data_IF_958443972337
#
_entry.id   IF_958443972337
#
_cell.length_a   1.000
_cell.length_b   1.000
_cell.length_c   1.000
_cell.angle_alpha   90.00
_cell.angle_beta   90.00
_cell.angle_gamma   90.00
#
_symmetry.space_group_name_H-M   'P 1'
#
loop_
_entity.id
_entity.type
_entity.pdbx_description
1 polymer ?
#
# COMPACT_ATOMS: atom_id res chain seq x y z
N UNK A 1 52.25 10.18 47.03
CA UNK A 1 53.60 8.73 47.13
C UNK A 1 53.91 8.24 45.97
N UNK A 2 54.84 8.37 45.26
CA UNK A 2 55.97 8.10 44.72
C UNK A 2 56.44 6.76 45.24
N UNK A 3 57.19 5.94 44.24
CA UNK A 3 57.41 5.91 42.53
C UNK A 3 57.66 4.40 41.85
N UNK A 4 57.84 4.36 40.61
CA UNK A 4 58.24 3.40 39.87
C UNK A 4 59.24 2.67 40.08
N UNK A 5 59.78 1.47 39.45
CA UNK A 5 60.94 1.52 38.29
C UNK A 5 60.62 0.51 37.34
N UNK A 6 61.04 0.99 36.06
CA UNK A 6 61.89 0.69 34.95
C UNK A 6 62.84 -0.66 35.09
N UNK A 7 63.00 -1.78 34.39
CA UNK A 7 63.56 -2.34 33.90
C UNK A 7 64.11 -2.41 32.61
N UNK A 8 65.06 -2.38 31.87
CA UNK A 8 66.13 -1.62 30.47
C UNK A 8 66.03 -3.16 29.83
N UNK A 9 66.53 -3.47 28.54
CA UNK A 9 67.53 -4.21 27.48
C UNK A 9 67.41 -5.38 26.84
N UNK A 10 67.12 -6.19 26.09
CA UNK A 10 68.77 -6.89 25.11
C UNK A 10 68.13 -6.66 24.22
N UNK A 11 68.86 -6.07 23.17
CA UNK A 11 68.66 -6.16 21.91
C UNK A 11 69.61 -8.07 21.45
N UNK A 12 69.32 -8.46 20.12
CA UNK A 12 69.78 -9.14 19.30
C UNK A 12 69.35 -9.09 17.79
N UNK A 13 70.28 -8.52 17.52
CA UNK A 13 70.51 -8.69 15.50
C UNK A 13 70.17 -10.23 14.85
N UNK A 14 69.20 -10.28 13.95
CA UNK A 14 69.64 -11.97 12.96
C UNK A 14 68.91 -11.25 11.52
N UNK A 15 70.13 -10.65 10.81
CA UNK A 15 70.25 -11.27 9.75
C UNK A 15 68.47 -11.46 8.73
N UNK A 16 68.97 -10.36 7.59
CA UNK A 16 68.33 -10.32 6.32
C UNK A 16 67.66 -11.52 5.48
N UNK A 17 67.26 -11.83 5.21
CA UNK A 17 66.28 -12.74 4.10
C UNK A 17 64.95 -11.76 3.43
N UNK A 18 65.76 -11.60 2.07
CA UNK A 18 64.48 -10.99 0.80
C UNK A 18 63.59 -12.23 0.40
N UNK A 19 62.77 -11.79 0.98
CA UNK A 19 61.60 -12.68 0.36
C UNK A 19 60.88 -11.42 -0.47
N UNK A 20 60.80 -11.90 -2.19
CA UNK A 20 60.02 -11.36 -2.86
C UNK A 20 58.62 -11.57 -2.86
N UNK A 21 57.70 -11.15 -1.78
CA UNK A 21 56.06 -11.51 -1.95
C UNK A 21 55.51 -10.69 -3.19
N UNK A 22 54.83 -11.23 -4.59
CA UNK A 22 54.64 -11.57 -5.41
C UNK A 22 53.23 -10.86 -5.09
N UNK A 23 52.90 -9.35 -4.74
CA UNK A 23 51.75 -9.31 -4.51
C UNK A 23 50.75 -9.48 -6.18
N UNK A 24 50.27 -10.21 -6.15
CA UNK A 24 48.83 -10.65 -7.14
C UNK A 24 47.56 -9.01 -6.45
N UNK A 25 48.06 -8.03 -7.76
CA UNK A 25 46.83 -6.91 -6.94
C UNK A 25 45.67 -7.93 -7.88
N UNK A 26 44.83 -8.08 -6.80
CA UNK A 26 43.61 -8.53 -7.31
C UNK A 26 42.66 -7.11 -7.36
N UNK A 27 42.47 -7.09 -8.38
CA UNK A 27 41.42 -6.11 -9.22
C UNK A 27 40.66 -6.29 -8.50
N UNK A 28 40.06 -5.34 -7.83
CA UNK A 28 37.74 -5.81 -7.61
C UNK A 28 37.06 -6.11 -9.05
N UNK A 29 36.78 -6.73 -9.49
CA UNK A 29 36.40 -7.01 -10.78
C UNK A 29 35.09 -5.88 -10.93
N UNK A 30 35.50 -5.16 -11.48
CA UNK A 30 34.13 -4.37 -12.31
C UNK A 30 33.48 -5.27 -12.87
N UNK A 31 32.27 -5.43 -11.89
CA UNK A 31 31.19 -6.26 -12.26
C UNK A 31 30.47 -5.59 -13.58
N UNK A 32 30.95 -6.13 -14.85
CA UNK A 32 30.74 -5.82 -15.82
C UNK A 32 29.04 -5.16 -16.40
N UNK A 33 29.13 -4.02 -16.68
CA UNK A 33 27.65 -3.28 -17.05
C UNK A 33 27.02 -4.15 -18.24
N UNK A 34 26.96 -5.36 -18.28
CA UNK A 34 26.38 -6.30 -19.36
C UNK A 34 25.35 -7.30 -18.27
N UNK A 35 24.72 -7.16 -17.40
CA UNK A 35 24.06 -7.72 -16.47
C UNK A 35 22.51 -7.06 -15.72
N UNK A 36 22.63 -5.57 -16.22
CA UNK A 36 21.25 -4.93 -15.42
C UNK A 36 19.99 -5.91 -16.44
N UNK A 37 19.21 -6.09 -15.33
CA UNK A 37 18.19 -6.39 -15.91
C UNK A 37 17.15 -5.64 -16.86
N UNK A 38 16.44 -6.11 -18.66
CA UNK A 38 15.92 -5.17 -19.28
C UNK A 38 14.76 -4.63 -18.59
N UNK A 39 14.48 -2.76 -18.62
CA UNK A 39 13.21 -2.46 -17.74
C UNK A 39 12.32 -2.87 -18.11
N UNK A 40 11.35 -3.26 -16.93
CA UNK A 40 9.72 -3.82 -16.66
C UNK A 40 9.66 -2.39 -18.17
N UNK A 41 8.02 -3.17 -18.47
CA UNK A 41 7.37 -2.94 -19.54
C UNK A 41 6.31 -2.21 -18.63
N UNK A 42 5.55 -1.34 -19.12
CA UNK A 42 4.10 -1.07 -18.65
C UNK A 42 2.93 -1.83 -18.54
N UNK A 43 2.23 -1.80 -18.04
CA UNK A 43 1.10 -2.62 -17.08
C UNK A 43 0.01 -1.92 -18.30
N UNK A 44 -1.18 -2.80 -18.85
CA UNK A 44 -2.46 -1.70 -19.80
C UNK A 44 -3.30 -2.33 -19.48
N UNK A 45 -4.78 -2.09 -19.54
CA UNK A 45 -6.06 -2.85 -18.91
C UNK A 45 -6.88 -2.81 -20.61
N UNK A 46 -7.29 -3.93 -20.05
CA UNK A 46 -8.29 -3.92 -21.97
C UNK A 46 -9.50 -4.68 -21.57
N UNK A 47 -10.31 -4.02 -21.95
CA UNK A 47 -11.85 -4.68 -22.29
C UNK A 47 -11.81 -6.11 -22.79
N UNK A 48 -12.92 -6.90 -22.13
CA UNK A 48 -12.62 -8.19 -22.97
C UNK A 48 -14.50 -8.47 -22.02
N UNK A 49 -14.70 -10.07 -23.44
CA UNK A 49 -15.83 -10.34 -23.14
C UNK A 49 -16.04 -10.86 -21.84
N UNK A 50 -15.21 -11.43 -21.45
CA UNK A 50 -14.78 -12.11 -19.85
C UNK A 50 -14.71 -10.98 -18.86
N UNK A 51 -15.02 -9.72 -18.82
CA UNK A 51 -14.65 -8.31 -18.44
C UNK A 51 -13.14 -7.91 -18.04
N UNK A 52 -13.09 -6.91 -17.93
CA UNK A 52 -11.63 -6.53 -18.21
C UNK A 52 -10.47 -7.25 -17.30
N UNK A 53 -9.08 -6.91 -18.05
CA UNK A 53 -8.25 -7.49 -17.56
C UNK A 53 -6.56 -6.46 -17.42
N UNK A 54 -5.80 -6.76 -16.67
CA UNK A 54 -4.73 -6.38 -17.14
C UNK A 54 -3.44 -6.82 -18.12
N UNK A 55 -2.76 -6.73 -18.77
CA UNK A 55 -1.94 -6.67 -19.72
C UNK A 55 -0.20 -6.39 -19.65
N UNK A 56 0.33 -6.88 -20.05
CA UNK A 56 1.68 -6.43 -20.43
C UNK A 56 1.72 -5.64 -21.87
N UNK A 57 2.18 -4.33 -21.80
CA UNK A 57 1.89 -3.69 -23.18
C UNK A 57 3.27 -4.14 -24.17
N UNK A 58 3.73 -4.77 -24.07
CA UNK A 58 4.94 -4.99 -25.08
C UNK A 58 4.56 -6.88 -25.67
N UNK A 59 3.68 -7.28 -25.32
CA UNK A 59 3.52 -8.52 -25.78
C UNK A 59 1.96 -8.75 -25.86
N UNK A 60 0.91 -8.07 -25.22
CA UNK A 60 0.11 -8.07 -24.78
C UNK A 60 -0.65 -9.42 -24.16
N UNK A 61 0.17 -10.49 -23.69
CA UNK A 61 0.14 -11.19 -22.43
C UNK A 61 -1.05 -10.89 -21.04
N UNK A 62 -1.74 -11.53 -20.76
CA UNK A 62 -2.71 -11.65 -19.81
C UNK A 62 -1.69 -10.84 -18.45
N UNK A 63 -1.91 -9.99 -17.68
CA UNK A 63 -0.94 -10.12 -16.57
C UNK A 63 -2.23 -10.11 -15.45
N UNK A 64 -2.00 -11.21 -14.15
CA UNK A 64 -2.73 -11.64 -13.06
C UNK A 64 -1.72 -10.86 -12.11
N UNK A 65 -2.46 -9.85 -11.35
CA UNK A 65 -1.71 -9.62 -9.94
C UNK A 65 -1.97 -10.51 -8.98
N UNK A 66 -0.60 -11.23 -8.37
CA UNK A 66 -0.01 -11.97 -7.35
C UNK A 66 1.10 -11.64 -6.84
N UNK A 67 1.04 -11.78 -5.43
CA UNK A 67 1.95 -11.35 -4.43
C UNK A 67 1.47 -11.22 -2.90
N UNK A 68 2.18 -9.81 -2.70
CA UNK A 68 2.46 -9.81 -0.99
C UNK A 68 2.21 -8.52 -0.89
N UNK A 69 1.72 -8.21 0.32
CA UNK A 69 1.97 -6.60 0.92
C UNK A 69 3.27 -7.46 2.15
N UNK A 70 3.93 -5.63 1.75
CA UNK A 70 5.34 -5.92 2.66
C UNK A 70 5.04 -4.57 3.24
N UNK A 71 5.01 -5.09 4.47
CA UNK A 71 5.35 -3.66 5.57
C UNK A 71 5.77 -3.96 6.82
N UNK A 72 6.45 -2.88 7.44
CA UNK A 72 7.15 -2.71 8.15
C UNK A 72 6.57 -1.88 9.59
N UNK A 73 6.56 -2.28 10.92
CA UNK A 73 6.18 -1.64 11.74
C UNK A 73 6.97 -1.07 12.60
N UNK A 74 6.75 0.22 13.30
CA UNK A 74 7.94 0.63 14.50
C UNK A 74 7.58 -0.26 15.56
N UNK A 75 8.41 -0.61 16.30
CA UNK A 75 8.00 -1.52 17.71
C UNK A 75 7.22 -0.41 18.71
N UNK A 76 6.00 -0.90 18.66
CA UNK A 76 5.22 -0.29 19.82
C UNK A 76 5.84 0.21 20.93
N UNK A 77 5.84 1.59 21.42
CA UNK A 77 5.54 1.63 23.39
C UNK A 77 4.57 1.57 24.13
N UNK A 78 4.87 0.72 24.47
CA UNK A 78 3.81 0.04 25.61
C UNK A 78 2.33 -0.95 24.74
N UNK A 79 0.98 -0.60 24.46
CA UNK A 79 0.03 -1.29 24.10
C UNK A 79 -0.46 -1.06 22.71
N UNK A 80 0.34 -0.14 22.20
CA UNK A 80 -0.35 0.58 20.64
C UNK A 80 0.93 -0.26 19.64
N UNK A 81 -0.27 0.13 19.17
CA UNK A 81 0.23 -0.77 17.65
C UNK A 81 1.21 0.08 16.70
N UNK A 82 2.48 -0.58 16.41
CA UNK A 82 3.41 0.48 15.64
C UNK A 82 3.34 1.02 14.83
N UNK A 83 3.57 2.32 13.99
CA UNK A 83 3.21 2.95 12.90
C UNK A 83 3.65 2.35 11.65
N UNK A 84 3.25 2.40 10.44
CA UNK A 84 3.53 2.04 9.20
C UNK A 84 5.00 2.55 9.09
N UNK A 85 6.40 1.79 8.55
CA UNK A 85 7.41 2.60 8.93
C UNK A 85 8.16 2.27 7.51
N UNK A 86 7.90 1.36 6.43
CA UNK A 86 8.44 0.52 5.61
C UNK A 86 9.63 1.22 5.16
N UNK A 87 9.78 2.50 4.58
CA UNK A 87 10.51 3.37 4.42
C UNK A 87 11.16 4.12 5.19
N UNK A 88 10.98 4.27 5.97
CA UNK A 88 11.72 5.43 7.00
C UNK A 88 13.18 5.24 7.10
N UNK A 89 14.08 6.24 7.23
CA UNK A 89 15.64 6.21 7.56
C UNK A 89 15.01 7.46 8.77
N UNK A 90 15.92 6.54 9.66
CA UNK A 90 15.83 6.98 11.09
C UNK A 90 17.27 7.63 11.46
N UNK A 91 16.72 8.88 11.26
CA UNK A 91 17.76 10.14 12.17
C UNK A 91 17.51 10.42 13.67
N UNK A 92 16.52 10.16 14.45
CA UNK A 92 16.22 10.45 15.52
C UNK A 92 16.04 9.77 16.45
N UNK A 93 15.37 8.12 15.93
CA UNK A 93 14.86 7.07 17.03
C UNK A 93 15.62 5.83 16.43
N UNK A 94 16.88 5.82 17.13
CA UNK A 94 17.58 4.29 17.04
C UNK A 94 16.96 3.53 15.64
N UNK A 95 16.26 3.40 15.12
CA UNK A 95 16.15 2.19 14.09
C UNK A 95 15.38 2.80 12.80
N UNK A 96 15.78 2.83 11.85
CA UNK A 96 15.41 2.91 10.41
C UNK A 96 14.61 1.47 10.37
N UNK A 97 13.55 1.54 9.55
CA UNK A 97 12.94 0.41 9.48
C UNK A 97 12.85 -0.11 8.02
N UNK A 98 13.72 0.77 7.10
CA UNK A 98 13.95 0.13 5.86
C UNK A 98 15.09 -0.78 6.23
N UNK A 99 15.01 -2.15 5.22
CA UNK A 99 16.33 -3.42 5.60
C UNK A 99 16.19 -3.58 4.05
N UNK A 100 17.28 -3.10 3.68
CA UNK A 100 17.49 -3.58 1.71
C UNK A 100 18.05 -5.06 1.88
N UNK A 101 18.57 -5.97 2.83
CA UNK A 101 18.30 -7.24 2.87
C UNK A 101 17.61 -7.92 3.05
N UNK A 102 16.59 -7.63 3.59
CA UNK A 102 15.43 -8.56 4.27
C UNK A 102 14.25 -7.67 2.86
N UNK A 103 14.52 -6.60 2.13
CA UNK A 103 13.49 -6.37 1.29
C UNK A 103 13.88 -7.63 -0.29
N UNK A 104 15.64 -7.05 -0.56
CA UNK A 104 16.75 -8.50 -1.61
C UNK A 104 15.93 -9.55 -1.18
N UNK A 105 16.11 -10.22 0.00
CA UNK A 105 15.35 -11.60 0.66
C UNK A 105 13.84 -12.34 0.13
N UNK A 106 12.78 -10.93 0.53
CA UNK A 106 11.64 -11.33 -0.41
C UNK A 106 11.38 -11.17 -1.18
N UNK A 107 11.95 -10.26 -2.08
CA UNK A 107 12.23 -10.00 -4.03
C UNK A 107 12.19 -11.39 -4.25
N UNK A 108 13.53 -12.24 -3.85
CA UNK A 108 14.41 -13.27 -4.64
C UNK A 108 13.43 -14.22 -3.85
N UNK A 109 12.84 -14.77 -3.02
CA UNK A 109 11.30 -15.98 -2.62
C UNK A 109 10.54 -15.50 -3.70
N UNK A 110 9.93 -14.19 -3.64
CA UNK A 110 8.72 -14.16 -4.29
C UNK A 110 8.83 -14.28 -6.15
N UNK A 111 9.74 -13.92 -6.41
CA UNK A 111 10.41 -14.37 -7.64
C UNK A 111 10.62 -15.45 -8.10
N UNK A 112 11.17 -16.35 -7.05
CA UNK A 112 11.41 -17.62 -7.27
C UNK A 112 10.03 -18.52 -7.04
N UNK A 113 9.21 -18.38 -6.57
CA UNK A 113 7.75 -18.21 -6.02
C UNK A 113 6.49 -18.12 -7.21
N UNK A 114 7.23 -17.25 -8.55
CA UNK A 114 6.41 -17.06 -9.56
C UNK A 114 5.19 -16.03 -9.62
N UNK A 115 5.81 -15.13 -8.19
CA UNK A 115 5.05 -13.90 -7.68
C UNK A 115 5.42 -12.80 -8.71
N UNK A 116 4.48 -12.00 -8.60
CA UNK A 116 5.11 -10.63 -9.67
C UNK A 116 4.55 -9.08 -9.12
N UNK A 117 3.68 -9.04 -7.98
CA UNK A 117 3.97 -7.73 -7.28
C UNK A 117 4.09 -7.69 -5.49
N UNK A 118 4.38 -6.60 -5.31
CA UNK A 118 4.29 -6.24 -4.17
C UNK A 118 3.61 -4.55 -3.48
N UNK A 119 2.49 -5.20 -2.68
CA UNK A 119 1.91 -3.86 -2.05
C UNK A 119 2.74 -3.09 -0.99
N UNK A 120 3.01 -1.92 -1.08
CA UNK A 120 3.87 -1.12 0.08
C UNK A 120 2.93 0.07 0.47
N UNK A 121 2.80 0.23 1.52
CA UNK A 121 2.03 2.23 2.33
C UNK A 121 3.61 2.97 2.25
N UNK A 122 2.64 3.97 1.52
CA UNK A 122 3.63 5.34 1.66
C UNK A 122 2.92 6.21 2.62
N UNK A 123 3.70 6.15 3.67
CA UNK A 123 3.07 7.08 4.60
C UNK A 123 3.80 8.63 5.35
N UNK A 124 2.57 9.39 5.57
CA UNK A 124 3.00 10.68 5.69
C UNK A 124 3.65 10.65 7.02
N UNK A 125 4.41 11.94 7.42
CA UNK A 125 4.72 12.02 9.30
C UNK A 125 3.57 11.94 9.99
N UNK A 126 3.88 10.96 11.01
CA UNK A 126 3.05 11.08 12.45
C UNK A 126 4.09 11.83 13.33
N UNK A 127 3.69 12.25 14.84
CA UNK A 127 4.31 13.02 15.53
C UNK A 127 5.78 12.01 16.06
N UNK A 128 5.79 11.10 16.00
CA UNK A 128 6.74 9.77 15.82
C UNK A 128 7.76 9.59 14.84
N UNK A 129 6.88 9.44 13.68
CA UNK A 129 7.29 8.94 12.30
C UNK A 129 7.55 10.05 11.64
N UNK A 130 9.06 10.20 11.00
CA UNK A 130 9.72 11.50 10.67
C UNK A 130 8.39 11.20 8.57
N UNK A 131 8.11 9.82 8.24
CA UNK A 131 7.87 9.41 7.16
C UNK A 131 8.26 10.30 5.66
N UNK A 132 7.42 10.30 4.63
CA UNK A 132 8.08 10.67 3.50
C UNK A 132 7.62 12.33 3.45
N UNK A 133 7.05 12.99 4.49
CA UNK A 133 7.45 14.50 4.87
C UNK A 133 8.38 14.63 5.39
N UNK A 134 9.03 14.22 6.27
CA UNK A 134 10.41 13.71 7.25
C UNK A 134 9.98 15.26 8.18
N UNK A 135 10.95 15.99 8.52
CA UNK A 135 11.12 17.00 9.36
C UNK A 135 10.38 18.60 8.78
N UNK A 136 10.35 18.84 7.51
CA UNK A 136 10.01 19.79 6.58
C UNK A 136 8.56 20.31 7.38
N UNK A 137 8.73 21.23 8.09
CA UNK A 137 8.08 21.71 8.63
C UNK A 137 6.63 22.92 7.95
N UNK A 138 7.59 23.20 6.59
CA UNK A 138 7.08 24.65 6.33
C UNK A 138 7.27 24.64 5.08
N UNK A 139 7.40 22.97 3.93
CA UNK A 139 7.36 22.78 2.53
C UNK A 139 6.78 21.45 2.46
N UNK A 140 6.36 22.09 0.96
CA UNK A 140 6.03 20.10 0.73
C UNK A 140 6.92 18.88 0.32
N UNK A 141 8.36 19.31 -0.01
CA UNK A 141 9.52 18.94 -0.06
C UNK A 141 9.42 17.14 0.71
N UNK A 142 9.66 16.29 -0.38
CA UNK A 142 9.67 14.96 0.18
C UNK A 142 11.09 14.84 1.29
N UNK A 143 10.85 13.95 1.59
CA UNK A 143 12.00 13.69 2.30
C UNK A 143 13.13 12.86 1.80
N UNK A 144 14.46 12.99 2.00
CA UNK A 144 15.01 12.49 0.66
C UNK A 144 15.48 11.52 0.74
N UNK A 145 16.36 11.04 2.11
CA UNK A 145 16.55 9.66 2.73
C UNK A 145 15.35 8.91 3.16
N UNK A 146 14.15 9.14 2.93
CA UNK A 146 12.89 8.05 2.53
C UNK A 146 12.46 8.05 1.39
N UNK A 147 12.40 8.91 0.15
CA UNK A 147 12.79 8.47 -1.34
C UNK A 147 13.96 7.36 -1.87
N UNK A 148 15.18 7.58 -1.07
CA UNK A 148 16.04 6.92 -1.62
C UNK A 148 16.09 5.65 -0.95
N UNK A 149 15.21 5.00 -0.06
CA UNK A 149 14.77 3.39 0.45
C UNK A 149 13.77 3.80 -0.49
N UNK A 150 12.35 4.40 -1.01
CA UNK A 150 11.76 3.90 -2.42
C UNK A 150 12.34 3.80 -3.26
N UNK A 151 13.15 4.55 -3.92
CA UNK A 151 14.39 4.14 -5.01
C UNK A 151 15.27 2.86 -4.75
N UNK A 152 15.74 2.08 -3.62
CA UNK A 152 16.83 1.32 -3.50
C UNK A 152 15.48 0.30 -3.65
N UNK A 153 13.83 -0.09 -3.01
CA UNK A 153 13.24 -0.95 -3.07
C UNK A 153 12.86 -1.22 -4.60
N UNK A 154 12.25 0.05 -5.59
CA UNK A 154 12.53 -0.35 -6.86
C UNK A 154 12.95 -0.94 -7.42
N UNK A 155 14.73 -0.71 -7.09
CA UNK A 155 15.34 -1.03 -7.82
C UNK A 155 15.47 -2.34 -7.89
N UNK A 156 15.62 -3.01 -6.37
CA UNK A 156 15.62 -4.39 -6.31
C UNK A 156 14.36 -5.16 -7.35
N UNK A 157 13.18 -4.48 -6.92
CA UNK A 157 11.98 -5.01 -7.31
C UNK A 157 12.25 -5.30 -9.00
N UNK A 158 12.85 -4.39 -9.63
CA UNK A 158 12.74 -4.61 -10.90
C UNK A 158 13.57 -5.46 -11.20
N UNK A 159 14.88 -6.00 -10.51
CA UNK A 159 15.69 -6.61 -10.83
C UNK A 159 15.16 -8.02 -10.92
N UNK A 160 14.28 -8.16 -9.54
CA UNK A 160 13.24 -9.75 -9.39
C UNK A 160 12.55 -9.56 -10.54
N UNK A 161 12.03 -8.45 -11.18
CA UNK A 161 10.78 -8.50 -12.06
C UNK A 161 9.30 -8.58 -11.41
N UNK A 162 9.55 -8.20 -10.42
CA UNK A 162 8.05 -7.55 -9.13
C UNK A 162 8.22 -6.18 -9.88
N UNK A 163 6.50 -5.95 -9.59
CA UNK A 163 5.43 -4.84 -9.53
C UNK A 163 5.20 -4.39 -7.97
N UNK A 164 5.45 -2.91 -8.13
CA UNK A 164 5.10 -2.00 -6.79
C UNK A 164 3.91 -1.67 -6.84
N UNK A 165 3.29 -1.71 -5.75
CA UNK A 165 1.65 -1.02 -5.75
C UNK A 165 2.12 -0.34 -4.87
N UNK A 166 2.41 1.23 -4.01
CA UNK A 166 2.41 2.02 -3.55
C UNK A 166 0.91 2.44 -3.06
N UNK A 167 0.29 1.94 -1.89
CA UNK A 167 -0.26 2.75 -1.13
C UNK A 167 -0.64 3.98 -0.38
N UNK A 168 -1.15 5.16 -0.60
CA UNK A 168 -0.98 6.59 0.06
C UNK A 168 -2.09 6.12 1.63
N UNK A 169 -1.40 5.71 2.28
CA UNK A 169 -2.23 5.32 3.94
C UNK A 169 -3.49 5.09 3.72
N UNK A 170 -4.01 5.75 5.02
CA UNK A 170 -5.60 5.64 5.32
C UNK A 170 -6.45 7.05 4.52
N UNK A 171 -5.65 7.67 3.62
CA UNK A 171 -6.42 9.08 3.27
C UNK A 171 -5.56 10.55 3.78
N UNK A 172 -4.87 10.03 4.76
CA UNK A 172 -4.11 11.53 5.80
C UNK A 172 -3.16 11.94 4.89
N UNK A 173 -3.14 13.13 5.06
CA UNK A 173 -1.98 14.06 4.30
C UNK A 173 -1.22 14.49 5.59
N UNK A 174 0.31 14.15 4.91
CA UNK A 174 1.97 14.49 5.46
C UNK A 174 1.92 15.28 6.79
N UNK A 175 1.70 14.76 8.03
CA UNK A 175 1.97 15.65 9.23
C UNK A 175 2.78 16.76 9.27
N UNK A 176 2.48 17.76 8.57
CA UNK A 176 3.70 18.65 8.76
C UNK A 176 3.11 20.17 8.51
N UNK A 177 3.31 21.11 8.87
CA UNK A 177 3.04 22.81 8.93
C UNK A 177 2.18 23.02 7.56
N UNK A 178 2.45 22.80 6.44
CA UNK A 178 2.30 22.95 5.33
C UNK A 178 0.83 21.91 4.78
N UNK A 179 1.05 20.91 5.13
CA UNK A 179 -0.42 20.28 4.92
C UNK A 179 -1.75 20.97 5.78
N UNK A 180 -0.56 20.69 7.03
CA UNK A 180 -2.16 21.16 8.18
C UNK A 180 -2.28 22.73 7.89
N UNK A 181 -1.87 23.42 7.55
CA UNK A 181 -2.32 24.89 7.05
C UNK A 181 -3.53 24.82 5.81
N UNK A 182 -3.09 23.88 4.56
CA UNK A 182 -4.33 23.70 3.54
C UNK A 182 -5.19 22.81 4.23
N UNK A 183 -5.44 22.22 5.49
CA UNK A 183 -6.51 21.63 5.79
C UNK A 183 -7.70 22.64 6.85
N UNK A 184 -7.26 23.49 6.98
CA UNK A 184 -7.66 25.06 7.27
C UNK A 184 -7.92 24.92 9.01
N UNK A 185 -6.97 24.81 9.03
CA UNK A 185 -6.63 24.45 10.70
C UNK A 185 -7.55 23.32 11.39
N UNK A 186 -8.19 22.23 10.60
CA UNK A 186 -9.07 21.15 11.09
C UNK A 186 -8.52 19.93 11.48
N UNK A 187 -7.05 20.09 11.54
CA UNK A 187 -6.32 19.14 11.93
C UNK A 187 -6.32 17.78 10.98
N UNK A 188 -5.41 16.25 11.33
CA UNK A 188 -5.82 15.38 10.43
C UNK A 188 -7.24 14.76 10.24
N UNK A 189 -7.96 15.31 9.71
CA UNK A 189 -9.36 15.38 9.11
C UNK A 189 -9.92 14.33 8.07
N UNK A 190 -9.92 13.31 7.48
CA UNK A 190 -10.00 12.42 6.75
C UNK A 190 -11.12 13.36 5.91
N UNK A 191 -12.13 13.47 6.14
CA UNK A 191 -13.18 13.93 5.01
C UNK A 191 -12.60 15.36 4.19
N UNK A 192 -12.08 16.34 5.45
CA UNK A 192 -11.48 17.66 4.70
C UNK A 192 -10.58 17.22 3.36
N UNK A 193 -9.77 16.11 3.22
CA UNK A 193 -8.87 15.79 2.40
C UNK A 193 -9.28 15.70 1.47
N UNK A 194 -10.74 14.99 1.36
CA UNK A 194 -11.37 14.22 0.04
C UNK A 194 -12.43 15.28 -0.41
N UNK A 195 -13.10 16.38 0.87
CA UNK A 195 -14.54 17.22 0.69
C UNK A 195 -14.41 18.66 0.88
N UNK A 196 -12.67 18.91 0.52
CA UNK A 196 -12.90 20.16 0.11
C UNK A 196 -11.99 20.50 -0.66
N UNK A 197 -11.24 21.45 -1.73
CA UNK A 197 -11.04 21.87 -2.40
C UNK A 197 -9.77 22.11 -2.08
N UNK A 198 -9.13 22.57 -0.88
CA UNK A 198 -7.92 22.70 -0.12
C UNK A 198 -7.46 20.90 0.31
N UNK A 199 -7.98 20.30 0.59
CA UNK A 199 -7.79 18.95 0.71
C UNK A 199 -7.81 18.00 -0.43
N UNK A 200 -8.41 18.54 -1.24
CA UNK A 200 -7.90 17.95 -2.35
C UNK A 200 -6.90 18.45 -3.23
N UNK A 201 -6.60 19.48 -3.43
CA UNK A 201 -5.40 20.05 -3.97
C UNK A 201 -4.32 19.73 -3.26
N UNK A 202 -4.33 19.55 -1.73
CA UNK A 202 -3.16 18.92 -1.28
C UNK A 202 -2.65 17.43 -1.25
N UNK A 203 -3.49 16.60 -1.08
CA UNK A 203 -3.81 15.28 -1.95
C UNK A 203 -3.17 15.14 -3.08
N UNK A 204 -3.61 15.73 -4.06
CA UNK A 204 -2.60 16.28 -5.28
C UNK A 204 -1.43 15.93 -5.53
N UNK A 205 -1.04 17.58 -4.66
CA UNK A 205 0.23 17.82 -4.80
C UNK A 205 1.11 16.42 -4.19
N UNK A 206 0.94 15.73 -2.77
CA UNK A 206 1.30 14.45 -2.37
C UNK A 206 1.82 13.35 -3.40
N UNK A 207 0.32 12.97 -3.57
CA UNK A 207 0.53 12.09 -4.69
C UNK A 207 1.92 12.30 -6.34
N UNK A 208 1.46 13.62 -6.79
CA UNK A 208 2.16 14.14 -7.92
C UNK A 208 3.45 14.17 -7.83
N UNK A 209 3.82 14.91 -5.90
CA UNK A 209 5.36 15.20 -6.05
C UNK A 209 6.04 13.76 -5.68
N UNK A 210 5.31 12.49 -5.14
CA UNK A 210 5.91 11.25 -5.22
C UNK A 210 6.76 10.66 -6.59
N UNK A 211 5.44 11.05 -7.56
CA UNK A 211 5.40 10.33 -8.92
C UNK A 211 6.43 11.22 -9.62
N UNK A 212 6.56 12.47 -9.73
CA UNK A 212 7.51 13.35 -10.22
C UNK A 212 9.09 13.07 -9.11
N UNK A 213 9.03 13.01 -8.34
CA UNK A 213 10.67 12.62 -7.98
C UNK A 213 11.05 11.39 -8.48
N UNK A 214 10.31 10.21 -8.34
CA UNK A 214 10.88 8.87 -8.99
C UNK A 214 11.33 9.28 -10.40
N UNK A 215 10.08 10.28 -11.98
CA UNK A 215 10.54 10.63 -13.05
C UNK A 215 11.53 11.42 -12.68
N UNK A 216 11.59 11.93 -11.98
CA UNK A 216 13.17 13.07 -12.12
C UNK A 216 14.37 12.16 -12.04
N UNK A 217 14.30 11.51 -11.25
CA UNK A 217 15.47 10.60 -10.67
C UNK A 217 15.95 9.54 -11.42
N UNK A 218 15.10 8.70 -11.62
CA UNK A 218 15.11 7.46 -12.07
C UNK A 218 13.64 6.86 -13.40
N UNK A 219 13.53 7.59 -14.34
CA UNK A 219 12.36 7.38 -15.38
C UNK A 219 12.46 6.04 -15.40
N UNK A 220 13.16 5.03 -15.68
CA UNK A 220 13.28 3.72 -16.21
C UNK A 220 12.54 3.17 -14.70
N UNK A 221 12.81 3.30 -13.77
CA UNK A 221 11.75 2.18 -12.72
C UNK A 221 10.48 2.98 -12.59
N UNK A 222 9.48 3.51 -13.37
CA UNK A 222 8.23 4.10 -13.66
C UNK A 222 7.61 2.93 -14.05
N UNK A 223 7.78 2.18 -14.92
CA UNK A 223 7.35 0.93 -15.80
C UNK A 223 7.27 0.19 -13.95
N UNK A 224 8.10 0.00 -13.17
CA UNK A 224 7.86 -0.88 -11.80
C UNK A 224 6.45 -0.60 -11.17
N UNK A 225 5.94 0.39 -11.65
CA UNK A 225 5.04 0.74 -10.25
C UNK A 225 3.81 -0.05 -11.26
N UNK A 226 2.88 -0.71 -10.68
CA UNK A 226 1.60 -1.38 -11.21
C UNK A 226 1.02 0.17 -11.33
N UNK A 227 0.86 0.68 -9.97
CA UNK A 227 -0.13 1.85 -10.29
C UNK A 227 0.13 2.90 -9.28
N UNK A 228 -0.85 3.88 -8.51
CA UNK A 228 -0.55 4.33 -7.37
C UNK A 228 -2.47 4.41 -6.97
N UNK A 229 -2.19 3.65 -5.82
CA UNK A 229 -3.50 3.52 -4.91
C UNK A 229 -3.63 4.73 -3.99
N UNK A 230 -4.85 5.44 -4.39
CA UNK A 230 -5.41 6.98 -3.07
C UNK A 230 -4.74 6.77 -2.02
N UNK A 231 -5.50 5.62 -1.61
CA UNK A 231 -5.70 5.44 0.06
C UNK A 231 -5.90 3.88 0.38
N UNK A 232 -5.34 3.29 1.27
CA UNK A 232 -5.41 1.80 1.63
C UNK A 232 -7.14 1.43 1.60
N UNK A 233 -7.78 2.08 3.19
CA UNK A 233 -8.77 1.55 2.80
C UNK A 233 -10.04 2.88 2.81
N UNK A 234 -10.32 3.22 1.72
CA UNK A 234 -11.63 4.14 1.40
C UNK A 234 -12.79 4.58 2.39
N UNK A 235 -12.81 5.22 3.09
CA UNK A 235 -13.42 5.57 4.56
C UNK A 235 -13.94 7.26 4.67
N UNK A 236 -14.73 7.47 5.06
CA UNK A 236 -14.66 9.04 5.84
C UNK A 236 -15.32 8.96 7.01
N UNK A 237 -15.23 10.00 8.34
CA UNK A 237 -15.57 9.57 9.46
C UNK A 237 -16.54 10.41 10.22
N UNK A 238 -17.92 10.06 10.46
CA UNK A 238 -19.06 10.31 11.21
C UNK A 238 -18.65 11.50 11.86
N UNK A 239 -17.85 10.74 13.36
CA UNK A 239 -17.46 12.52 13.96
C UNK A 239 -16.35 13.36 13.51
N UNK A 240 -15.79 13.44 12.36
CA UNK A 240 -14.95 14.24 11.74
C UNK A 240 -16.13 15.49 10.72
N UNK A 241 -15.57 16.63 11.03
CA UNK A 241 -16.52 17.97 10.13
C UNK A 241 -16.16 17.66 8.79
N UNK A 242 -17.14 17.13 7.94
CA UNK A 242 -18.54 18.30 7.96
C UNK A 242 -19.05 17.01 8.19
N UNK A 243 -18.89 15.59 8.82
CA UNK A 243 -20.25 14.97 8.69
C UNK A 243 -20.37 15.06 10.15
N UNK A 244 -19.97 15.51 11.08
CA UNK A 244 -19.64 15.91 12.59
C UNK A 244 -21.09 17.01 13.20
N UNK A 245 -21.52 17.45 11.87
CA UNK A 245 -22.42 18.45 12.03
C UNK A 245 -23.59 18.28 11.53
N UNK A 246 -24.92 18.23 11.89
CA UNK A 246 -26.20 17.49 12.20
C UNK A 246 -26.79 18.20 11.65
N UNK A 247 -26.58 19.30 11.00
CA UNK A 247 -27.26 20.35 10.57
C UNK A 247 -26.46 21.74 9.53
N UNK A 248 -26.75 22.59 8.86
CA UNK A 248 -26.29 23.38 8.17
C UNK A 248 -25.80 23.28 6.55
N UNK A 249 -25.41 23.88 5.93
CA UNK A 249 -24.90 23.69 4.16
C UNK A 249 -23.77 24.27 4.12
N UNK A 250 -23.34 22.51 3.60
CA UNK A 250 -21.82 22.57 3.27
C UNK A 250 -21.50 22.42 1.63
N UNK A 251 -20.59 23.35 1.21
CA UNK A 251 -20.43 23.61 -0.28
C UNK A 251 -19.14 22.56 -0.14
N UNK A 252 -19.23 21.41 -0.94
CA UNK A 252 -17.85 20.63 -0.97
C UNK A 252 -17.00 20.87 -2.60
N UNK A 253 -15.90 20.34 -2.87
CA UNK A 253 -15.09 20.36 -3.82
C UNK A 253 -15.57 20.54 -5.13
N UNK A 254 -16.28 19.29 -5.40
CA UNK A 254 -17.52 19.20 -6.63
C UNK A 254 -17.86 20.47 -6.92
N UNK A 255 -18.07 21.69 -5.93
CA UNK A 255 -18.93 23.09 -6.05
C UNK A 255 -20.25 22.84 -5.44
N UNK A 256 -21.02 21.73 -5.42
CA UNK A 256 -22.23 21.68 -4.69
C UNK A 256 -22.59 21.59 -3.42
N UNK A 257 -23.70 22.20 -2.98
CA UNK A 257 -24.03 22.42 -1.79
C UNK A 257 -24.80 21.32 -1.31
N UNK A 258 -24.40 20.90 -0.11
CA UNK A 258 -25.25 19.56 0.79
C UNK A 258 -25.66 20.32 1.91
N UNK A 259 -27.46 19.38 2.42
CA UNK A 259 -27.38 19.98 3.97
C UNK A 259 -27.52 19.00 4.37
N UNK A 260 -26.75 19.06 5.13
CA UNK A 260 -25.90 18.55 6.40
C UNK A 260 -27.27 17.61 7.54
N UNK A 261 -28.33 18.29 7.44
CA UNK A 261 -29.50 17.42 8.00
C UNK A 261 -30.20 16.52 7.28
N UNK A 262 -30.02 16.41 5.91
CA UNK A 262 -30.28 15.31 4.85
C UNK A 262 -29.56 14.07 5.26
N UNK A 263 -30.15 13.09 5.61
CA UNK A 263 -29.00 11.69 5.45
C UNK A 263 -29.08 11.48 3.52
N UNK A 264 -29.95 11.83 2.86
CA UNK A 264 -29.60 11.59 1.61
C UNK A 264 -29.02 12.68 0.86
N UNK A 265 -28.43 14.00 1.35
CA UNK A 265 -27.41 14.55 0.58
C UNK A 265 -26.30 14.57 1.11
N UNK A 266 -26.24 13.80 2.93
CA UNK A 266 -24.68 13.17 3.41
C UNK A 266 -24.38 11.96 2.48
N UNK A 267 -25.29 11.58 1.96
CA UNK A 267 -24.49 10.09 0.90
C UNK A 267 -24.62 10.77 0.13
N UNK A 268 -25.38 11.98 -0.72
CA UNK A 268 -24.35 12.04 -1.93
C UNK A 268 -23.25 13.05 -2.12
N UNK A 269 -23.04 13.62 -0.75
CA UNK A 269 -21.86 14.40 -0.35
C UNK A 269 -20.61 13.23 -0.32
N UNK A 270 -20.63 12.37 0.07
CA UNK A 270 -19.84 11.08 0.56
C UNK A 270 -19.17 10.83 -1.58
N UNK A 271 -20.43 10.29 -1.84
CA UNK A 271 -20.34 9.40 -3.22
C UNK A 271 -19.83 10.31 -4.68
N UNK A 272 -20.31 12.07 -4.64
CA UNK A 272 -20.08 12.46 -5.40
C UNK A 272 -18.38 12.77 -5.20
N UNK A 273 -18.50 13.15 -4.10
CA UNK A 273 -17.33 13.97 -3.51
C UNK A 273 -16.16 12.87 -3.56
N UNK A 274 -15.78 11.49 -3.22
CA UNK A 274 -15.54 10.67 -3.69
C UNK A 274 -14.97 10.21 -5.34
N UNK A 275 -15.96 10.45 -6.19
CA UNK A 275 -15.73 10.71 -7.82
C UNK A 275 -14.75 12.38 -8.23
N UNK A 276 -15.44 13.02 -7.18
CA UNK A 276 -14.58 14.21 -7.95
C UNK A 276 -13.04 13.78 -7.17
N UNK A 277 -12.93 13.54 -5.97
CA UNK A 277 -11.65 13.45 -5.70
C UNK A 277 -11.15 12.55 -6.61
N UNK A 278 -10.85 11.89 -6.99
CA UNK A 278 -10.44 10.22 -7.81
C UNK A 278 -10.55 11.49 -9.30
N UNK A 279 -11.03 12.03 -10.13
CA UNK A 279 -11.37 12.84 -10.84
C UNK A 279 -9.80 13.36 -10.88
N UNK A 280 -9.64 14.32 -9.70
CA UNK A 280 -9.04 15.26 -9.94
C UNK A 280 -7.42 14.74 -9.39
N UNK A 281 -7.50 13.54 -8.78
CA UNK A 281 -6.13 12.30 -8.75
C UNK A 281 -5.70 12.15 -9.88
N UNK A 282 -6.42 11.29 -10.75
CA UNK A 282 -6.39 10.74 -11.62
C UNK A 282 -5.88 11.88 -12.96
N UNK A 283 -6.52 12.62 -13.07
CA UNK A 283 -6.06 13.61 -14.09
C UNK A 283 -4.69 14.16 -13.42
N UNK A 284 -4.29 14.23 -12.67
CA UNK A 284 -2.83 15.41 -11.95
C UNK A 284 -2.47 14.13 -12.21
N UNK A 285 -2.49 12.98 -12.13
CA UNK A 285 -1.54 11.44 -12.09
C UNK A 285 -1.19 11.49 -13.67
N UNK A 286 -1.78 11.67 -14.13
CA UNK A 286 -1.62 11.34 -15.81
C UNK A 286 -0.82 12.69 -16.07
N UNK A 287 -1.31 13.87 -15.94
CA UNK A 287 -0.35 14.97 -16.38
C UNK A 287 0.82 14.40 -16.00
N UNK A 288 1.42 13.94 -15.25
CA UNK A 288 2.92 13.56 -14.70
C UNK A 288 3.21 12.21 -15.36
N UNK A 289 2.29 11.15 -15.96
CA UNK A 289 3.27 9.85 -16.05
C UNK A 289 1.33 9.49 -16.89
N UNK A 290 1.24 9.43 -18.63
CA UNK A 290 -0.17 9.09 -18.54
C UNK A 290 -0.29 7.70 -18.82
N UNK A 291 0.83 6.84 -18.66
CA UNK A 291 0.78 5.39 -18.38
C UNK A 291 0.69 4.93 -17.09
N UNK A 292 0.74 5.70 -16.03
CA UNK A 292 0.38 5.31 -14.96
C UNK A 292 -1.23 5.11 -14.31
N UNK A 293 -1.24 3.81 -14.18
CA UNK A 293 -2.71 3.21 -13.51
C UNK A 293 -3.43 4.23 -11.76
N UNK A 294 -4.18 4.24 -11.97
CA UNK A 294 -4.79 4.26 -10.44
C UNK A 294 -5.81 4.00 -9.79
N UNK A 295 -6.09 3.65 -8.50
CA UNK A 295 -6.61 2.66 -7.59
C UNK A 295 -6.94 3.27 -6.52
N UNK A 296 -8.13 3.20 -6.25
CA UNK A 296 -8.79 3.22 -4.99
C UNK A 296 -9.06 1.53 -4.05
N UNK A 297 -8.90 1.59 -2.90
CA UNK A 297 -9.06 0.52 -1.81
C UNK A 297 -10.34 0.45 -1.04
N UNK A 298 -11.43 -0.27 -1.16
CA UNK A 298 -12.39 -0.13 -0.02
C UNK A 298 -12.30 -0.56 1.22
N UNK A 299 -12.49 0.12 2.04
CA UNK A 299 -12.94 -0.57 3.23
C UNK A 299 -14.08 -1.16 3.18
N UNK A 300 -14.05 -2.37 4.44
CA UNK A 300 -15.66 -3.34 4.14
C UNK A 300 -16.39 -3.02 5.20
N UNK A 301 -17.27 -2.52 4.79
CA UNK A 301 -18.31 -1.90 5.42
C UNK A 301 -18.95 -3.04 6.36
N UNK A 302 -19.15 -4.11 6.43
CA UNK A 302 -19.34 -5.06 7.33
C UNK A 302 -18.38 -5.03 8.41
N UNK A 303 -17.63 -4.59 8.32
CA UNK A 303 -16.58 -4.73 9.23
C UNK A 303 -16.74 -3.42 10.68
N UNK A 304 -17.53 -2.91 9.93
CA UNK A 304 -18.22 -1.34 10.84
C UNK A 304 -19.87 -1.29 11.07
N UNK A 305 -20.18 -2.79 11.06
CA UNK A 305 -21.48 -3.10 11.19
C UNK A 305 -22.42 -2.62 10.59
N UNK A 306 -21.90 -2.64 8.65
CA UNK A 306 -22.96 -1.95 7.88
C UNK A 306 -22.77 -3.56 6.71
N UNK A 307 -23.61 -4.38 7.69
CA UNK A 307 -23.96 -6.01 6.38
C UNK A 307 -24.62 -5.47 5.40
N UNK A 308 -25.62 -4.30 4.95
CA UNK A 308 -26.11 -4.05 3.78
C UNK A 308 -25.89 -2.78 3.69
N UNK A 309 -25.03 -2.70 2.20
CA UNK A 309 -25.10 -0.96 1.86
C UNK A 309 -26.24 -0.63 0.99
N UNK A 310 -26.99 0.40 1.80
CA UNK A 310 -28.27 1.22 1.22
C UNK A 310 -27.52 1.96 1.18
N UNK A 311 -27.55 2.49 -1.00
CA UNK A 311 -27.66 3.10 -1.46
C UNK A 311 -28.73 4.06 -1.60
N UNK A 312 -28.91 5.70 -1.83
CA UNK A 312 -30.13 6.46 -1.57
C UNK A 312 -30.09 6.56 0.10
N UNK A 313 -29.85 6.81 0.87
CA UNK A 313 -30.05 7.61 2.12
C UNK A 313 -29.83 7.12 3.07
N UNK A 314 -29.90 6.19 3.23
CA UNK A 314 -29.75 5.47 4.48
C UNK A 314 -28.60 5.57 5.16
N UNK A 315 -28.04 7.17 5.93
CA UNK A 315 -26.92 7.10 7.19
C UNK A 315 -27.14 6.01 7.82
N UNK A 316 -26.84 4.77 8.49
CA UNK A 316 -27.27 4.46 9.41
C UNK A 316 -26.58 4.64 10.60
N UNK A 317 -27.61 4.97 11.72
CA UNK A 317 -28.02 5.81 12.86
C UNK A 317 -26.99 5.42 13.62
N UNK A 318 -26.48 4.12 14.05
CA UNK A 318 -25.73 3.13 14.95
C UNK A 318 -25.14 2.01 13.92
N UNK A 319 -23.57 2.25 14.15
CA UNK A 319 -22.83 1.11 13.77
C UNK A 319 -21.29 1.05 14.72
N UNK A 320 -20.81 -0.12 14.68
CA UNK A 320 -19.56 -0.55 15.53
C UNK A 320 -18.67 0.76 15.90
N UNK A 321 -18.41 1.40 14.77
CA UNK A 321 -17.47 2.82 14.80
C UNK A 321 -18.00 3.75 13.69
N UNK A 322 -17.00 4.83 13.70
CA UNK A 322 -17.24 5.87 13.07
C UNK A 322 -17.09 6.05 11.69
N UNK A 323 -16.47 5.27 11.43
CA UNK A 323 -15.84 4.79 9.87
C UNK A 323 -17.02 4.53 8.80
N UNK A 324 -16.71 5.32 7.86
CA UNK A 324 -18.13 5.34 7.10
C UNK A 324 -17.29 5.18 5.29
N UNK A 325 -17.51 3.68 4.87
CA UNK A 325 -16.86 3.59 3.54
C UNK A 325 -17.84 3.60 2.40
N UNK A 326 -17.37 4.07 1.32
CA UNK A 326 -18.15 3.86 0.04
C UNK A 326 -17.93 2.69 -0.48
N UNK A 327 -19.13 2.72 -1.24
CA UNK A 327 -18.79 1.12 -2.23
C UNK A 327 -18.38 1.03 -3.38
N UNK A 328 -17.77 0.21 -3.69
CA UNK A 328 -17.43 -0.16 -5.03
C UNK A 328 -18.13 0.55 -6.21
N UNK A 329 -19.23 0.16 -6.53
CA UNK A 329 -20.30 1.07 -7.10
C UNK A 329 -19.52 2.30 -7.33
N UNK A 330 -19.79 2.93 -6.07
CA UNK A 330 -19.70 4.55 -6.36
C UNK A 330 -18.18 5.00 -6.84
N UNK A 331 -17.10 4.24 -6.27
CA UNK A 331 -15.55 4.52 -6.70
C UNK A 331 -15.53 3.90 -8.22
N UNK A 332 -15.72 2.92 -8.78
CA UNK A 332 -16.62 2.39 -9.91
C UNK A 332 -16.73 3.00 -11.07
N UNK A 333 -17.89 4.38 -10.76
CA UNK A 333 -18.38 5.16 -11.54
C UNK A 333 -17.26 5.78 -11.57
N UNK A 334 -16.29 6.27 -10.74
CA UNK A 334 -15.32 7.52 -11.13
C UNK A 334 -14.66 7.10 -12.18
N UNK A 335 -13.31 7.80 -12.28
CA UNK A 335 -11.96 7.72 -13.20
C UNK A 335 -11.06 6.96 -13.11
N UNK A 336 -10.93 6.21 -11.95
CA UNK A 336 -10.18 5.07 -11.31
C UNK A 336 -10.06 4.35 -12.24
N UNK A 337 -9.01 3.41 -12.47
CA UNK A 337 -8.58 2.61 -13.77
C UNK A 337 -8.72 1.19 -13.32
N UNK A 338 -8.60 0.69 -11.75
CA UNK A 338 -8.58 -0.02 -11.27
C UNK A 338 -9.35 -0.68 -10.22
N UNK A 339 -9.91 -1.23 -9.40
CA UNK A 339 -10.12 -1.13 -8.06
C UNK A 339 -9.63 -2.03 -6.90
N UNK A 340 -9.92 -2.15 -5.76
CA UNK A 340 -9.64 -2.62 -4.75
C UNK A 340 -10.25 -3.47 -3.38
N UNK A 341 -10.28 -4.54 -3.28
CA UNK A 341 -11.05 -4.54 -2.18
C UNK A 341 -10.19 -5.48 -1.20
N UNK A 342 -10.58 -5.39 0.06
CA UNK A 342 -10.01 -6.13 1.44
C UNK A 342 -11.02 -7.01 2.11
N UNK A 343 -10.38 -8.44 2.26
CA UNK A 343 -11.10 -9.35 2.97
C UNK A 343 -10.25 -10.01 4.17
N UNK A 344 -10.84 -10.42 5.21
CA UNK A 344 -10.69 -10.77 6.27
C UNK A 344 -11.74 -11.56 6.83
N UNK A 345 -11.66 -12.68 7.06
CA UNK A 345 -12.31 -13.39 8.33
C UNK A 345 -12.32 -13.38 10.17
N UNK A 346 -13.21 -12.80 10.48
CA UNK A 346 -13.19 -11.92 11.52
C UNK A 346 -13.98 -12.78 13.01
N UNK A 347 -14.69 -14.01 12.42
CA UNK A 347 -15.31 -15.22 13.06
C UNK A 347 -15.09 -16.45 12.99
N UNK A 348 -14.94 -17.49 13.80
CA UNK A 348 -14.39 -18.96 13.71
C UNK A 348 -15.93 -19.30 13.31
N UNK A 349 -16.89 -18.86 13.77
CA UNK A 349 -18.25 -19.39 13.99
C UNK A 349 -18.75 -19.39 12.19
N UNK A 350 -18.15 -18.12 11.49
CA UNK A 350 -18.42 -18.52 9.59
C UNK A 350 -17.66 -19.30 9.02
N UNK A 351 -18.27 -19.97 7.70
CA UNK A 351 -17.34 -20.56 7.11
C UNK A 351 -16.38 -19.34 5.88
N UNK A 352 -15.53 -19.82 5.68
CA UNK A 352 -14.85 -19.19 4.57
C UNK A 352 -15.85 -18.16 3.87
N UNK A 353 -16.30 -19.38 2.70
CA UNK A 353 -17.35 -18.54 1.82
C UNK A 353 -18.12 -18.30 2.21
N UNK A 354 -18.93 -18.16 3.39
CA UNK A 354 -20.16 -17.29 4.14
C UNK A 354 -19.31 -15.81 4.15
N UNK A 355 -18.36 -15.77 4.78
CA UNK A 355 -17.55 -14.63 5.86
C UNK A 355 -16.95 -14.22 4.09
N UNK A 356 -16.49 -14.68 2.68
CA UNK A 356 -16.33 -14.21 1.48
C UNK A 356 -17.62 -13.42 0.88
N UNK A 357 -18.88 -14.26 0.96
CA UNK A 357 -19.56 -13.81 0.27
C UNK A 357 -20.56 -12.53 0.77
N UNK A 358 -20.57 -12.41 2.21
CA UNK A 358 -20.68 -11.72 3.04
C UNK A 358 -20.25 -10.09 3.05
N UNK A 359 -18.78 -10.29 3.18
CA UNK A 359 -18.05 -9.29 3.56
C UNK A 359 -17.78 -8.33 1.74
N UNK A 360 -18.01 -9.20 0.95
CA UNK A 360 -17.70 -8.28 -0.41
C UNK A 360 -19.59 -8.15 -1.18
N UNK A 361 -20.15 -8.78 -0.24
CA UNK A 361 -21.43 -8.44 -0.23
C UNK A 361 -21.88 -7.13 -0.33
N UNK A 362 -21.41 -6.64 0.75
CA UNK A 362 -21.32 -5.34 1.77
C UNK A 362 -21.04 -4.19 1.12
N UNK A 363 -19.59 -4.80 0.25
CA UNK A 363 -19.14 -3.92 -0.41
C UNK A 363 -19.78 -3.20 -1.90
N UNK A 364 -21.05 -4.35 -2.25
CA UNK A 364 -21.87 -3.97 -2.98
C UNK A 364 -21.00 -4.25 -4.53
N UNK A 365 -20.02 -5.78 -4.38
CA UNK A 365 -19.17 -6.23 -5.21
C UNK A 365 -20.37 -7.06 -5.95
N UNK A 366 -21.35 -7.86 -5.44
CA UNK A 366 -22.63 -8.91 -6.28
C UNK A 366 -23.44 -7.93 -6.97
N UNK A 367 -23.50 -6.46 -7.19
CA UNK A 367 -25.01 -5.84 -7.54
C UNK A 367 -24.54 -5.60 -9.26
N UNK A 368 -25.66 -5.92 -10.11
CA UNK A 368 -25.97 -5.83 -11.29
C UNK A 368 -25.04 -4.73 -11.70
N UNK A 369 -24.86 -3.26 -11.00
CA UNK A 369 -23.96 -1.90 -11.47
C UNK A 369 -22.74 -2.50 -11.68
N UNK A 370 -22.44 -3.00 -10.26
CA UNK A 370 -20.92 -3.19 -10.56
C UNK A 370 -20.48 -4.62 -11.27
N UNK A 371 -21.27 -5.39 -11.62
CA UNK A 371 -20.91 -6.79 -12.57
C UNK A 371 -20.64 -5.70 -14.33
N UNK A 372 -21.65 -4.57 -14.83
CA UNK A 372 -21.39 -3.90 -15.95
C UNK A 372 -19.96 -2.74 -15.62
N UNK A 373 -19.56 -2.25 -14.15
CA UNK A 373 -18.29 -1.60 -14.22
C UNK A 373 -17.03 -2.55 -14.32
N UNK A 374 -17.18 -4.03 -13.87
CA UNK A 374 -15.85 -5.18 -14.08
C UNK A 374 -15.70 -5.25 -15.68
N UNK A 375 -16.69 -5.03 -16.46
CA UNK A 375 -16.52 -5.34 -17.84
C UNK A 375 -15.34 -4.02 -18.35
N UNK A 376 -15.39 -3.00 -17.49
CA UNK A 376 -14.25 -2.22 -17.92
C UNK A 376 -13.04 -1.67 -17.12
N UNK A 377 -13.25 -2.06 -15.78
CA UNK A 377 -12.20 -2.29 -14.97
C UNK A 377 -11.88 -3.39 -14.22
N UNK A 378 -10.35 -3.92 -13.91
CA UNK A 378 -10.46 -4.86 -12.99
C UNK A 378 -10.32 -4.91 -11.71
N UNK A 379 -10.65 -5.78 -10.79
CA UNK A 379 -10.75 -6.04 -9.38
C UNK A 379 -10.22 -6.59 -8.81
N UNK A 380 -9.08 -6.11 -8.11
CA UNK A 380 -8.27 -7.06 -7.42
C UNK A 380 -8.83 -7.45 -6.06
N UNK A 381 -7.92 -8.56 -5.18
CA UNK A 381 -8.40 -8.52 -3.95
C UNK A 381 -6.92 -7.65 -3.10
N UNK A 382 -6.61 -6.69 -2.81
CA UNK A 382 -5.22 -5.75 -2.44
C UNK A 382 -5.00 -6.18 -0.68
N UNK A 383 -6.02 -6.78 0.02
CA UNK A 383 -5.61 -7.50 0.93
C UNK A 383 -6.53 -8.93 1.12
N UNK A 384 -5.68 -10.08 1.49
CA UNK A 384 -6.22 -11.19 2.24
C UNK A 384 -5.41 -11.60 3.19
N UNK A 385 -5.88 -11.97 4.32
CA UNK A 385 -4.80 -12.76 5.39
C UNK A 385 -5.82 -13.50 6.60
N UNK A 386 -5.00 -14.09 7.60
CA UNK A 386 -5.74 -14.83 8.46
C UNK A 386 -5.21 -14.60 9.82
N UNK A 387 -6.13 -14.15 10.82
CA UNK A 387 -6.22 -14.02 12.07
C UNK A 387 -6.12 -15.43 12.80
N UNK A 388 -4.95 -15.19 13.98
CA UNK A 388 -5.12 -16.28 14.99
C UNK A 388 -5.87 -16.63 16.16
N UNK A 389 -6.85 -15.29 15.90
CA UNK A 389 -8.17 -15.62 17.11
C UNK A 389 -8.78 -15.95 16.24
N UNK A 390 -8.99 -16.58 14.84
CA UNK A 390 -9.99 -17.01 14.08
C UNK A 390 -9.30 -18.53 14.20
N UNK A 391 -8.19 -18.69 12.76
CA UNK A 391 -7.28 -19.94 12.24
C UNK A 391 -6.63 -20.07 13.77
N UNK A 392 -6.01 -21.18 14.24
CA UNK A 392 -5.49 -21.78 15.00
C UNK A 392 -4.69 -22.25 14.94
N UNK A 393 -3.97 -22.08 14.18
CA UNK A 393 -2.66 -22.55 13.67
C UNK A 393 -2.41 -22.23 11.75
N UNK A 394 -1.16 -22.11 11.82
CA UNK A 394 -0.43 -21.89 10.50
C UNK A 394 -1.84 -22.98 9.18
N UNK A 395 -1.52 -24.33 9.62
CA UNK A 395 -2.05 -24.70 8.65
C UNK A 395 -3.31 -24.39 7.88
N UNK A 396 -4.31 -24.11 9.26
CA UNK A 396 -5.98 -23.91 9.36
C UNK A 396 -5.40 -22.40 8.46
N UNK A 397 -4.57 -21.58 8.66
CA UNK A 397 -4.47 -20.20 7.72
C UNK A 397 -4.41 -20.60 6.81
N UNK A 398 -3.75 -21.08 6.06
CA UNK A 398 -2.63 -21.60 5.27
C UNK A 398 -4.02 -22.05 4.06
N UNK A 399 -4.47 -22.96 4.82
CA UNK A 399 -5.92 -23.66 4.12
C UNK A 399 -7.26 -22.95 4.02
N UNK A 400 -7.95 -21.57 4.96
CA UNK A 400 -8.55 -20.83 4.83
C UNK A 400 -8.66 -19.61 3.39
N UNK A 401 -6.80 -19.29 3.60
CA UNK A 401 -6.27 -18.42 2.43
C UNK A 401 -6.44 -18.97 1.05
N UNK A 402 -6.24 -20.30 1.21
CA UNK A 402 -6.57 -21.29 -0.50
C UNK A 402 -7.48 -21.19 -0.89
N UNK A 403 -8.72 -21.41 0.37
CA UNK A 403 -10.07 -21.61 -0.08
C UNK A 403 -10.85 -20.29 -1.02
N UNK A 404 -10.08 -19.33 -0.28
CA UNK A 404 -10.18 -17.49 -0.80
C UNK A 404 -10.11 -17.33 -1.87
N UNK A 405 -8.75 -17.93 -2.28
CA UNK A 405 -8.39 -17.66 -3.48
C UNK A 405 -9.01 -18.48 -4.50
N UNK A 406 -9.21 -19.70 -4.40
CA UNK A 406 -10.33 -20.53 -5.20
C UNK A 406 -12.01 -19.67 -5.46
N UNK A 407 -12.11 -18.97 -4.53
CA UNK A 407 -13.33 -18.09 -4.20
C UNK A 407 -13.21 -16.93 -5.18
N UNK A 408 -11.92 -16.13 -5.03
CA UNK A 408 -12.44 -14.96 -5.54
C UNK A 408 -11.54 -14.98 -6.97
N UNK A 409 -10.71 -16.30 -7.69
CA UNK A 409 -10.85 -16.70 -8.79
C UNK A 409 -12.36 -17.30 -9.65
N UNK A 410 -13.00 -17.63 -8.81
CA UNK A 410 -14.44 -18.10 -9.45
C UNK A 410 -15.04 -16.82 -9.95
N UNK A 411 -15.13 -16.15 -8.67
CA UNK A 411 -15.78 -14.47 -9.02
C UNK A 411 -14.83 -13.81 -10.20
N UNK A 412 -13.72 -14.13 -10.82
CA UNK A 412 -12.76 -13.95 -11.82
C UNK A 412 -12.23 -12.11 -11.43
N UNK A 413 -11.90 -12.35 -10.46
CA UNK A 413 -10.92 -11.00 -9.70
C UNK A 413 -9.34 -11.35 -10.58
N UNK A 414 -8.99 -9.99 -10.50
CA UNK A 414 -8.26 -9.86 -11.59
C UNK A 414 -6.57 -10.07 -10.68
N UNK A 415 -6.62 -10.18 -9.33
CA UNK A 415 -5.64 -10.34 -8.97
C UNK A 415 -5.91 -10.30 -7.36
N UNK A 416 -4.47 -11.14 -6.38
CA UNK A 416 -4.86 -10.82 -4.95
C UNK A 416 -3.54 -10.53 -4.33
N UNK A 417 -3.44 -10.07 -3.27
CA UNK A 417 -2.06 -9.60 -2.85
C UNK A 417 -2.58 -10.35 -1.13
N UNK A 418 -1.97 -11.18 -0.22
CA UNK A 418 -1.76 -11.89 0.69
C UNK A 418 -1.33 -10.65 1.75
N UNK A 419 -1.91 -10.87 3.26
CA UNK A 419 -1.20 -9.59 3.93
C UNK A 419 -1.06 -10.41 4.93
N UNK A 420 0.66 -11.17 5.65
CA UNK A 420 1.75 -9.91 4.78
C UNK A 420 2.34 -11.04 4.63
N UNK A 421 3.51 -10.73 3.54
CA UNK A 421 4.70 -12.15 3.43
C UNK A 421 5.59 -12.01 4.98
N UNK A 422 6.13 -10.61 5.40
CA UNK A 422 7.11 -10.98 7.20
C UNK A 422 6.70 -10.27 7.93
N UNK A 423 5.49 -9.52 8.06
CA UNK A 423 5.32 -8.06 9.58
C UNK A 423 5.15 -9.09 10.46
N UNK A 424 6.37 -9.93 11.32
CA UNK A 424 6.15 -10.38 12.24
C UNK A 424 5.75 -9.58 13.80
N UNK A 425 6.03 -8.08 13.16
CA UNK A 425 5.66 -6.66 14.45
C UNK A 425 4.20 -6.92 14.28
N UNK A 426 3.36 -7.63 13.50
CA UNK A 426 1.65 -8.17 13.89
C UNK A 426 1.67 -9.59 14.30
N UNK A 427 1.68 -9.97 15.68
CA UNK A 427 1.24 -10.98 16.15
C UNK A 427 0.26 -11.87 15.83
N UNK A 428 -0.97 -10.82 15.97
CA UNK A 428 -2.21 -11.42 15.27
C UNK A 428 -2.56 -11.64 14.05
N UNK A 429 -1.88 -11.44 13.44
CA UNK A 429 -2.00 -12.32 12.21
C UNK A 429 -1.06 -13.36 11.64
N UNK A 430 -1.36 -14.62 10.72
CA UNK A 430 -0.19 -15.44 9.98
C UNK A 430 0.27 -14.67 9.20
N UNK A 431 1.55 -14.89 8.72
CA UNK A 431 2.85 -14.44 8.11
C UNK A 431 3.12 -15.59 6.94
N UNK A 432 3.32 -15.57 5.43
CA UNK A 432 3.22 -16.03 4.99
C UNK A 432 5.25 -17.11 5.25
N UNK A 433 5.78 -15.81 5.51
CA UNK A 433 7.25 -16.29 5.94
C UNK A 433 7.49 -17.39 7.59
N UNK A 434 6.36 -17.48 8.18
CA UNK A 434 6.26 -18.69 9.21
C UNK A 434 7.14 -19.88 8.72
N UNK A 435 6.26 -20.40 7.61
CA UNK A 435 6.44 -21.19 7.07
C UNK A 435 6.22 -21.22 5.18
N UNK A 436 7.20 -21.09 4.30
CA UNK A 436 7.58 -20.24 3.38
C UNK A 436 7.09 -21.70 2.16
N UNK A 437 7.80 -22.88 2.91
CA UNK A 437 7.22 -23.89 2.36
C UNK A 437 5.90 -24.69 2.46
N UNK A 438 5.33 -24.79 3.16
CA UNK A 438 3.76 -24.54 3.40
C UNK A 438 3.18 -24.22 2.68
N UNK A 439 3.20 -22.61 2.40
CA UNK A 439 2.45 -21.59 2.04
C UNK A 439 2.46 -22.00 0.58
N UNK A 440 3.78 -22.12 -0.10
CA UNK A 440 4.16 -22.14 -1.63
C UNK A 440 3.30 -23.53 -1.88
N UNK A 441 3.22 -24.34 -1.34
CA UNK A 441 2.76 -25.65 -1.41
C UNK A 441 1.26 -25.61 -1.59
N UNK A 442 0.84 -25.19 -0.85
CA UNK A 442 -1.01 -24.91 -0.82
C UNK A 442 -1.44 -23.96 -1.57
N UNK A 443 -0.65 -22.72 -1.68
CA UNK A 443 -0.92 -21.68 -2.50
C UNK A 443 -0.47 -21.67 -4.22
N UNK A 444 0.22 -23.20 -4.75
CA UNK A 444 0.69 -22.97 -5.87
C UNK A 444 -0.09 -22.77 -7.28
N UNK A 445 -1.29 -23.73 -7.15
CA UNK A 445 -2.47 -23.32 -7.95
C UNK A 445 -2.60 -21.67 -8.58
N UNK A 446 -2.10 -20.94 -7.45
CA UNK A 446 -2.50 -19.55 -7.97
C UNK A 446 -1.54 -18.65 -8.76
N UNK A 447 -0.34 -19.79 -9.58
CA UNK A 447 0.45 -19.29 -9.98
C UNK A 447 -0.35 -19.60 -11.74
N UNK A 448 -0.96 -20.19 -11.72
CA UNK A 448 -2.01 -20.15 -13.26
C UNK A 448 -3.44 -20.62 -13.49
N UNK A 449 -3.52 -19.11 -12.95
CA UNK A 449 -5.43 -18.69 -13.04
C UNK A 449 -5.91 -18.78 -14.44
#
# INVERSE_FOLDING_TARGET
MKPEPVHRFCSSSVRSGILLLLMGLCHPGALSAQDEPAPLKRIGIRCGEKGAQFFLKDSGAPFFVKGFNYIRLRPAEGSQAGDHSTFDADTRTTKACYDANRAEAMFSALSKGGYNTVRVFIIGRSQVNPGIAGDYETTKALHEPYMENVLDFLRRATRHRIRVLPSFGDGELPFNAYYRERLLGKGHNKNVSILTEEGVVARVEHLTSFLSYIKSKEPALLPTLLGLQCQNEACLHADQWPFAEKSGAFKAANGKIYDLAKTADRQAMMDEGYQHYHERIVAAVKAVDPEMLVAEGVFVPRAVGMDVIQHAGVWPEKKSDERYPPTLTTLGKGKLDFLDVHFYRTSANESVAEAFRLNLGSTGFFTPEMAAIRKAKPVIMGEFGAFDFVEKSFEEAVQSMAEVRDLALKERMNGMLYWTYDCFEQPSLHHAAKDWTLFERKMRDFQNP
#
